data_IF_359923929400
#
_entry.id   IF_359923929400
#
_cell.length_a   1.000
_cell.length_b   1.000
_cell.length_c   1.000
_cell.angle_alpha   90.00
_cell.angle_beta   90.00
_cell.angle_gamma   90.00
#
_symmetry.space_group_name_H-M   'P 1'
#
loop_
_entity.id
_entity.type
_entity.pdbx_description
1 polymer ?
#
# COMPACT_ATOMS: atom_id res chain seq x y z
N UNK A 1 0.09 -15.22 -9.80
CA UNK A 1 0.72 -14.22 -8.74
C UNK A 1 0.26 -14.11 -7.41
N UNK A 2 1.17 -14.11 -6.86
CA UNK A 2 0.50 -13.82 -5.20
C UNK A 2 0.17 -12.33 -5.16
N UNK A 3 -1.10 -11.76 -4.28
CA UNK A 3 -1.78 -10.62 -4.05
C UNK A 3 -1.97 -9.96 -2.89
N UNK A 4 -1.73 -8.77 -2.82
CA UNK A 4 -1.88 -8.21 -1.27
C UNK A 4 -3.10 -8.16 -0.62
N UNK A 5 -3.37 -8.61 0.45
CA UNK A 5 -4.64 -9.04 1.05
C UNK A 5 -5.01 -7.77 1.27
N UNK A 6 -4.72 -6.29 1.31
CA UNK A 6 -5.06 -5.09 1.81
C UNK A 6 -5.46 -4.54 0.91
N UNK A 7 -4.39 -4.40 -0.53
CA UNK A 7 -5.13 -3.63 -1.60
C UNK A 7 -5.23 -4.35 -3.03
N UNK A 8 -5.10 -5.23 -2.97
CA UNK A 8 -5.30 -6.64 -4.03
C UNK A 8 -4.05 -6.47 -4.65
N UNK A 9 -3.11 -5.40 -4.61
CA UNK A 9 -1.94 -5.40 -5.80
C UNK A 9 -1.33 -6.29 -5.98
N UNK A 10 -0.89 -6.63 -7.10
CA UNK A 10 0.19 -7.66 -7.58
C UNK A 10 1.81 -7.78 -6.93
N UNK A 11 1.94 -8.76 -6.23
CA UNK A 11 3.05 -8.70 -5.95
C UNK A 11 4.15 -10.26 -6.14
N UNK A 12 5.70 -9.89 -6.10
CA UNK A 12 6.23 -11.10 -6.74
C UNK A 12 5.99 -12.47 -5.21
N UNK A 13 7.04 -13.50 -5.69
CA UNK A 13 6.76 -14.30 -4.87
C UNK A 13 8.31 -14.32 -3.79
N UNK A 14 8.86 -14.07 -4.44
CA UNK A 14 10.22 -13.34 -3.78
C UNK A 14 9.68 -12.65 -2.36
N UNK A 15 9.09 -11.29 -2.63
CA UNK A 15 8.68 -10.40 -1.88
C UNK A 15 7.64 -11.29 -0.67
N UNK A 16 6.88 -12.25 -1.27
CA UNK A 16 5.76 -12.99 -0.01
C UNK A 16 7.14 -13.64 0.79
N UNK A 17 8.09 -13.98 0.48
CA UNK A 17 9.18 -15.02 1.11
C UNK A 17 10.09 -13.92 2.14
N UNK A 18 9.92 -13.11 1.87
CA UNK A 18 11.05 -11.91 2.88
C UNK A 18 9.57 -11.19 3.76
N UNK A 19 8.55 -10.60 3.53
CA UNK A 19 7.76 -10.06 3.94
C UNK A 19 6.34 -10.70 4.88
N UNK A 20 6.19 -11.97 3.88
CA UNK A 20 4.79 -12.68 3.91
C UNK A 20 4.63 -13.46 5.37
N UNK A 21 4.15 -13.78 5.97
CA UNK A 21 3.59 -14.09 7.25
C UNK A 21 2.76 -15.34 6.84
N UNK A 22 2.67 -17.08 7.21
CA UNK A 22 2.07 -17.75 6.33
C UNK A 22 1.75 -17.82 5.25
N UNK A 23 3.01 -17.72 4.13
CA UNK A 23 2.45 -17.26 2.87
C UNK A 23 1.66 -16.56 2.44
N UNK A 24 1.22 -15.77 2.85
CA UNK A 24 -0.04 -14.61 2.67
C UNK A 24 0.79 -13.31 3.11
N UNK A 25 0.39 -11.88 2.32
CA UNK A 25 0.86 -11.06 2.38
C UNK A 25 -0.11 -10.00 2.61
N UNK A 26 -0.24 -9.26 3.88
CA UNK A 26 -0.90 -7.89 4.01
C UNK A 26 -0.76 -7.32 3.64
N UNK A 27 0.84 -6.20 3.60
CA UNK A 27 0.96 -5.02 2.81
C UNK A 27 1.49 -5.17 1.80
N UNK A 28 2.00 -4.36 1.22
CA UNK A 28 2.64 -4.52 -0.24
C UNK A 28 2.86 -3.04 -0.62
N UNK A 29 4.41 -2.32 -1.72
CA UNK A 29 4.80 -1.29 -1.68
C UNK A 29 3.95 -0.28 -2.09
N UNK A 30 2.74 -0.68 -2.54
CA UNK A 30 1.98 -0.35 -3.87
C UNK A 30 1.15 0.60 -2.71
N UNK A 31 0.75 0.12 -1.33
CA UNK A 31 -0.15 0.27 -0.34
C UNK A 31 0.57 1.00 0.47
N UNK A 32 1.97 0.82 0.97
CA UNK A 32 2.18 1.06 2.25
C UNK A 32 4.00 1.18 2.43
N UNK A 33 4.57 1.61 3.29
CA UNK A 33 6.28 2.07 3.06
C UNK A 33 7.19 0.91 3.57
N UNK A 34 7.95 0.85 3.02
CA UNK A 34 8.80 -0.63 3.41
C UNK A 34 9.43 -0.42 4.99
N UNK A 35 9.33 0.81 5.84
CA UNK A 35 9.21 0.99 7.29
C UNK A 35 7.75 0.51 7.70
N UNK A 36 6.72 0.54 7.49
CA UNK A 36 5.26 -0.01 7.77
C UNK A 36 5.44 -1.66 7.57
N UNK A 37 5.92 -1.65 6.24
CA UNK A 37 6.03 -3.54 6.48
C UNK A 37 6.99 -4.25 7.74
N UNK A 38 8.24 -3.71 7.89
CA UNK A 38 9.05 -3.99 8.68
C UNK A 38 8.24 -3.75 10.29
N UNK A 39 7.29 -2.99 10.36
CA UNK A 39 7.34 -2.93 11.83
C UNK A 39 6.05 -3.63 12.51
N UNK A 40 5.69 -4.31 11.61
CA UNK A 40 4.42 -5.30 11.41
C UNK A 40 2.91 -4.37 12.03
N UNK A 41 3.21 -3.05 11.94
CA UNK A 41 1.95 -2.23 11.59
C UNK A 41 1.44 -2.67 10.66
N UNK A 42 0.34 -3.59 10.77
CA UNK A 42 -0.44 -4.48 9.37
C UNK A 42 -1.32 -2.92 9.33
N UNK A 43 -1.13 -2.90 8.07
CA UNK A 43 -1.68 -1.79 7.40
C UNK A 43 -3.17 -1.68 7.37
N UNK A 44 -3.49 -0.94 8.49
CA UNK A 44 -5.24 0.26 8.39
C UNK A 44 -4.99 1.04 7.63
N UNK A 45 -5.39 0.78 6.00
CA UNK A 45 -5.09 1.90 5.26
C UNK A 45 -6.98 2.08 5.43
N UNK A 46 -7.67 3.00 5.68
CA UNK A 46 -8.74 3.47 5.26
C UNK A 46 -8.79 3.90 3.80
N UNK A 47 -9.13 3.33 2.80
CA UNK A 47 -9.39 3.41 1.23
C UNK A 47 -9.38 4.84 0.85
N UNK A 48 -8.74 5.43 0.25
CA UNK A 48 -8.55 6.97 0.38
C UNK A 48 -7.68 7.04 -1.11
N UNK A 49 -7.93 7.04 -2.17
CA UNK A 49 -7.40 7.38 -3.20
C UNK A 49 -8.33 8.86 -3.74
N UNK A 50 -7.99 9.30 -3.22
CA UNK A 50 -8.45 10.72 -4.16
C UNK A 50 -7.18 11.64 -3.82
N UNK A 51 -6.81 11.40 -5.06
CA UNK A 51 -6.12 12.76 -6.13
C UNK A 51 -7.54 13.01 -6.80
N UNK A 52 -8.34 13.96 -5.84
CA UNK A 52 -8.71 14.89 -6.56
C UNK A 52 -7.93 16.03 -7.37
N UNK A 53 -7.15 15.90 -7.85
CA UNK A 53 -6.89 17.42 -9.32
C UNK A 53 -8.06 18.08 -9.20
N UNK A 54 -8.42 18.73 -7.79
CA UNK A 54 -9.28 20.11 -8.07
C UNK A 54 -8.40 21.27 -7.91
N UNK A 55 -8.22 21.91 -9.33
CA UNK A 55 -8.40 23.86 -9.38
C UNK A 55 -7.47 24.27 -8.21
N UNK A 56 -6.64 24.58 -8.87
CA UNK A 56 -6.20 26.21 -7.89
C UNK A 56 -6.94 26.74 -8.59
N UNK A 57 -8.02 27.84 -8.15
CA UNK A 57 -8.28 28.98 -8.81
C UNK A 57 -6.80 30.16 -8.06
N UNK A 58 -6.47 30.58 -8.86
CA UNK A 58 -5.32 31.62 -9.04
C UNK A 58 -6.34 33.12 -8.33
N UNK A 59 -6.46 33.21 -7.34
CA UNK A 59 -7.03 34.12 -6.68
C UNK A 59 -6.28 34.88 -5.38
N UNK A 60 -5.05 35.61 -4.95
CA UNK A 60 -5.14 37.25 -5.66
C UNK A 60 -5.09 38.19 -5.14
N UNK A 61 -4.17 38.78 -4.44
CA UNK A 61 -3.67 39.87 -4.37
C UNK A 61 -1.84 39.97 -4.03
#
# INVERSE_FOLDING_TARGET
>A
MPTCGNCGAYVTRDFVRVFGVDGDIQGCPDCATYRELYTGAGVVHPAGNENQSASLPHSGR
#
